data_IF_481850262109
#
_entry.id   IF_481850262109
#
_cell.length_a   1.000
_cell.length_b   1.000
_cell.length_c   1.000
_cell.angle_alpha   90.00
_cell.angle_beta   90.00
_cell.angle_gamma   90.00
#
_symmetry.space_group_name_H-M   'P 1'
#
loop_
_entity.id
_entity.type
_entity.pdbx_description
1 polymer ?
#
# COMPACT_ATOMS: atom_id res chain seq x y z
N UNK A 1 -15.98 26.37 -12.07
CA UNK A 1 -14.50 25.48 -12.05
C UNK A 1 -14.12 25.36 -11.07
N UNK A 2 -14.46 26.08 -10.10
CA UNK A 2 -13.89 25.16 -8.66
C UNK A 2 -14.05 23.66 -8.69
N UNK A 3 -15.62 23.42 -8.81
CA UNK A 3 -16.04 22.04 -9.00
C UNK A 3 -15.29 20.52 -9.76
N UNK A 4 -15.16 21.30 -11.12
CA UNK A 4 -14.36 20.48 -12.28
C UNK A 4 -12.99 20.28 -11.70
N UNK A 5 -12.14 21.59 -11.34
CA UNK A 5 -10.93 20.98 -10.37
C UNK A 5 -10.48 19.94 -9.34
N UNK A 6 -11.77 20.56 -8.45
CA UNK A 6 -11.19 19.04 -7.45
C UNK A 6 -11.73 17.92 -7.45
N UNK A 7 -12.78 17.57 -8.60
CA UNK A 7 -12.94 16.32 -9.06
C UNK A 7 -11.67 15.82 -9.66
N UNK A 8 -10.91 16.78 -10.37
CA UNK A 8 -9.96 16.04 -11.20
C UNK A 8 -8.77 16.05 -10.61
N UNK A 9 -8.73 16.91 -9.60
CA UNK A 9 -7.28 16.38 -8.01
C UNK A 9 -7.61 15.13 -7.69
N UNK A 10 -9.04 14.90 -6.89
CA UNK A 10 -9.11 13.50 -6.96
C UNK A 10 -9.48 12.65 -8.10
N UNK A 11 -9.14 12.34 -9.01
CA UNK A 11 -9.15 11.75 -9.77
C UNK A 11 -7.92 10.99 -9.68
N UNK A 12 -6.82 12.12 -9.85
CA UNK A 12 -5.61 11.82 -9.97
C UNK A 12 -4.60 11.33 -8.65
N UNK A 13 -5.35 12.02 -7.69
CA UNK A 13 -5.04 11.30 -6.70
C UNK A 13 -5.53 9.62 -6.13
N UNK A 14 -6.11 9.14 -6.89
CA UNK A 14 -7.15 8.05 -6.92
C UNK A 14 -6.03 7.23 -8.05
N UNK A 15 -5.80 7.58 -8.64
CA UNK A 15 -5.47 7.13 -10.02
C UNK A 15 -3.73 6.88 -9.35
N UNK A 16 -2.90 8.04 -8.59
CA UNK A 16 -1.72 7.88 -8.38
C UNK A 16 -1.46 6.65 -7.13
N UNK A 17 -2.77 6.63 -6.09
CA UNK A 17 -2.63 5.56 -4.94
C UNK A 17 -2.70 4.41 -5.43
N UNK A 18 -3.61 3.73 -6.48
CA UNK A 18 -3.96 3.18 -6.94
C UNK A 18 -2.67 1.75 -7.78
N UNK A 19 -2.16 2.74 -8.69
CA UNK A 19 -0.60 2.71 -9.03
C UNK A 19 0.38 2.26 -8.27
N UNK A 20 0.03 2.12 -7.07
CA UNK A 20 1.16 2.80 -6.26
C UNK A 20 1.37 0.87 -5.25
N UNK A 21 0.27 -0.10 -5.84
CA UNK A 21 0.49 -1.43 -4.74
C UNK A 21 0.27 -2.75 -5.41
N UNK A 22 0.18 -3.04 -7.09
CA UNK A 22 0.02 -4.10 -7.26
C UNK A 22 0.81 -5.03 -6.70
N UNK A 23 0.46 -6.38 -6.15
CA UNK A 23 1.37 -6.91 -5.42
C UNK A 23 0.51 -8.69 -5.57
N UNK A 24 0.96 -9.03 -6.29
CA UNK A 24 0.14 -10.03 -7.02
C UNK A 24 -0.29 -11.52 -6.34
N UNK A 25 1.41 -11.93 -5.61
CA UNK A 25 1.09 -13.07 -4.68
C UNK A 25 0.68 -12.09 -3.06
N UNK A 26 0.68 -11.11 -2.53
CA UNK A 26 0.16 -10.40 -1.57
C UNK A 26 1.20 -10.86 -0.42
N UNK A 27 2.55 -10.61 -0.17
CA UNK A 27 3.89 -10.83 0.23
C UNK A 27 4.68 -9.83 0.66
N UNK A 28 4.19 -8.71 0.71
CA UNK A 28 4.10 -7.52 1.15
C UNK A 28 5.50 -6.64 0.66
N UNK A 29 5.57 -7.01 -1.21
CA UNK A 29 5.95 -6.92 -2.17
C UNK A 29 5.93 -6.40 -3.28
N UNK A 30 5.96 -5.28 -4.08
CA UNK A 30 5.18 -4.76 -5.01
C UNK A 30 5.50 -5.64 -6.34
N UNK A 31 4.97 -5.91 -7.46
CA UNK A 31 5.08 -5.88 -8.51
C UNK A 31 6.35 -5.84 -8.65
N UNK A 32 6.75 -4.22 -9.22
CA UNK A 32 7.58 -3.83 -9.50
C UNK A 32 9.02 -3.78 -9.10
N UNK A 33 8.65 -3.61 -7.40
CA UNK A 33 9.77 -4.13 -6.58
C UNK A 33 10.18 -4.68 -6.93
N UNK A 34 9.66 -6.26 -6.99
CA UNK A 34 9.63 -7.68 -7.53
C UNK A 34 10.24 -7.91 -8.68
N UNK A 35 10.16 -7.33 -9.71
CA UNK A 35 10.46 -6.79 -11.28
C UNK A 35 12.19 -6.45 -11.50
N UNK A 36 11.89 -5.54 -10.42
CA UNK A 36 13.30 -4.58 -10.14
C UNK A 36 14.55 -5.65 -9.28
N UNK A 37 14.16 -5.83 -8.33
CA UNK A 37 14.98 -6.99 -7.57
C UNK A 37 15.71 -8.52 -8.41
N UNK A 38 14.46 -9.06 -9.29
CA UNK A 38 14.48 -10.28 -9.65
C UNK A 38 13.97 -11.46 -9.24
N UNK A 39 12.97 -11.05 -8.03
CA UNK A 39 11.96 -12.10 -7.35
C UNK A 39 11.03 -12.29 -8.52
N UNK A 40 10.31 -13.21 -8.46
CA UNK A 40 8.75 -13.49 -9.16
C UNK A 40 7.58 -12.68 -8.54
N UNK A 41 6.84 -11.96 -9.17
CA UNK A 41 5.22 -11.52 -9.22
C UNK A 41 4.75 -12.17 -8.66
N UNK A 42 4.39 -13.56 -8.89
CA UNK A 42 3.62 -14.74 -8.63
C UNK A 42 3.63 -15.68 -7.68
N UNK A 43 4.93 -15.39 -6.56
CA UNK A 43 5.14 -16.47 -5.99
C UNK A 43 5.71 -15.65 -4.35
N UNK A 44 4.87 -15.77 -3.34
CA UNK A 44 5.48 -15.36 -2.03
C UNK A 44 6.86 -15.62 -1.66
N UNK A 45 7.18 -17.24 -2.06
CA UNK A 45 9.05 -17.49 -1.48
C UNK A 45 9.61 -17.41 -3.22
N UNK A 46 10.85 -16.85 -3.88
CA UNK A 46 11.23 -16.83 -4.77
C UNK A 46 12.14 -18.28 -4.81
N UNK A 47 12.84 -18.13 -3.87
CA UNK A 47 13.87 -19.31 -3.77
C UNK A 47 13.38 -20.55 -2.96
N UNK A 48 12.54 -20.81 -2.81
CA UNK A 48 11.67 -21.88 -1.73
C UNK A 48 12.52 -22.21 -0.49
N UNK A 49 12.63 -21.05 0.22
CA UNK A 49 13.72 -21.45 1.64
C UNK A 49 12.50 -21.71 2.61
N UNK A 50 11.20 -20.95 2.71
CA UNK A 50 10.42 -20.89 3.46
C UNK A 50 10.31 -19.63 4.30
N UNK A 51 11.33 -18.36 3.70
CA UNK A 51 10.78 -17.36 4.10
C UNK A 51 10.21 -16.23 3.04
N UNK A 52 9.18 -15.33 3.12
CA UNK A 52 8.49 -14.41 1.92
C UNK A 52 9.53 -13.46 1.76
N UNK A 53 10.05 -13.22 0.17
CA UNK A 53 10.92 -12.35 -0.46
C UNK A 53 10.45 -11.00 0.46
N UNK A 54 9.06 -10.55 0.57
CA UNK A 54 8.82 -9.27 1.47
C UNK A 54 9.80 -9.60 2.57
N UNK A 55 9.63 -10.59 3.70
CA UNK A 55 10.07 -10.73 4.59
C UNK A 55 11.14 -10.75 4.43
N UNK A 56 12.70 -10.93 3.81
CA UNK A 56 13.31 -10.86 3.41
C UNK A 56 13.94 -9.82 3.02
N UNK A 57 13.14 -9.10 1.89
CA UNK A 57 13.90 -7.34 1.92
C UNK A 57 13.71 -6.80 3.27
N UNK A 58 12.51 -7.19 4.39
CA UNK A 58 12.30 -6.27 5.27
C UNK A 58 13.69 -6.31 6.52
N UNK A 59 13.90 -7.47 5.98
CA UNK A 59 15.53 -7.90 7.04
C UNK A 59 16.70 -7.98 6.86
N UNK A 60 16.50 -7.72 5.42
CA UNK A 60 17.92 -7.43 4.73
C UNK A 60 18.48 -8.72 4.52
N UNK A 61 17.77 -9.63 4.25
CA UNK A 61 18.42 -10.90 3.73
C UNK A 61 17.95 -11.02 1.98
N UNK A 62 18.80 -11.96 1.42
CA UNK A 62 18.39 -11.72 -0.27
C UNK A 62 17.67 -13.34 -0.48
N UNK A 63 16.54 -12.20 -0.94
CA UNK A 63 15.18 -13.25 -1.51
C UNK A 63 15.28 -14.11 -2.65
N UNK A 64 17.14 -14.63 -3.22
CA UNK A 64 17.18 -14.91 -4.31
C UNK A 64 18.05 -16.42 -3.85
N UNK A 65 18.87 -16.16 -2.66
CA UNK A 65 19.29 -16.85 -2.09
C UNK A 65 18.73 -18.19 -0.93
N UNK A 66 18.67 -19.52 -0.89
CA UNK A 66 18.02 -20.42 -0.02
C UNK A 66 19.02 -20.48 1.06
N UNK A 67 20.33 -19.90 1.51
CA UNK A 67 20.78 -19.87 2.46
C UNK A 67 20.88 -18.65 3.16
N UNK A 68 20.59 -17.40 2.49
CA UNK A 68 20.22 -15.93 3.40
C UNK A 68 18.99 -15.97 4.28
N UNK A 69 18.78 -16.45 4.99
CA UNK A 69 17.84 -16.84 6.25
C UNK A 69 17.69 -15.12 6.70
N UNK A 70 16.58 -14.35 7.43
CA UNK A 70 16.99 -13.53 8.03
C UNK A 70 17.18 -13.51 9.30
N UNK A 71 17.66 -12.72 9.89
CA UNK A 71 18.02 -13.00 11.19
C UNK A 71 16.90 -12.77 12.27
N UNK A 72 17.10 -14.09 13.43
CA UNK A 72 15.57 -14.51 14.07
C UNK A 72 15.57 -13.71 14.91
N UNK A 73 13.67 -13.56 14.92
CA UNK A 73 12.99 -12.88 16.26
C UNK A 73 12.17 -13.62 16.51
N UNK A 74 12.45 -14.87 16.98
CA UNK A 74 12.00 -15.90 17.90
C UNK A 74 11.89 -15.31 19.15
N UNK A 75 10.88 -14.24 19.92
CA UNK A 75 11.04 -14.22 21.55
C UNK A 75 9.36 -13.91 21.45
N UNK A 76 8.74 -14.82 21.64
CA UNK A 76 7.70 -14.58 22.46
C UNK A 76 6.32 -13.54 22.10
N UNK A 77 5.12 -13.73 21.60
CA UNK A 77 4.50 -13.02 21.54
C UNK A 77 3.80 -12.09 19.90
N UNK A 78 3.73 -12.51 18.64
CA UNK A 78 2.93 -11.94 17.78
C UNK A 78 2.27 -10.76 18.04
N UNK A 79 2.66 -9.80 18.64
CA UNK A 79 1.27 -8.72 18.76
C UNK A 79 2.03 -7.46 17.92
N UNK A 80 1.50 -7.80 16.47
CA UNK A 80 1.42 -6.42 15.81
C UNK A 80 2.49 -5.85 15.43
N UNK A 81 2.62 -6.09 13.99
CA UNK A 81 2.95 -5.42 12.92
C UNK A 81 2.03 -4.98 11.85
N UNK A 82 1.19 -4.14 12.08
CA UNK A 82 0.06 -4.85 10.69
C UNK A 82 0.50 -3.60 9.76
N UNK A 83 0.61 -4.72 8.68
CA UNK A 83 1.17 -4.56 7.75
C UNK A 83 1.01 -2.82 7.17
N UNK A 84 2.15 -2.53 6.52
CA UNK A 84 1.77 -1.07 6.00
C UNK A 84 0.45 -0.56 5.32
N UNK A 85 0.38 -1.27 4.37
CA UNK A 85 -1.06 -1.40 4.01
C UNK A 85 -2.36 -0.91 4.87
N UNK A 86 -2.77 -1.29 5.74
CA UNK A 86 -2.75 -0.59 6.88
C UNK A 86 -3.11 0.80 7.43
N UNK A 87 -1.77 1.53 7.40
CA UNK A 87 -1.91 2.79 7.23
C UNK A 87 -1.96 3.41 5.76
N UNK A 88 -2.01 3.26 4.39
CA UNK A 88 -2.70 3.51 3.17
C UNK A 88 -3.94 3.12 3.20
N UNK A 89 -4.33 2.28 3.74
CA UNK A 89 -6.24 1.91 3.50
C UNK A 89 -6.69 3.67 4.87
N UNK A 90 -5.97 3.30 6.01
CA UNK A 90 -6.59 4.35 6.78
C UNK A 90 -6.28 5.81 5.99
N UNK A 91 -5.18 6.47 5.42
CA UNK A 91 -5.11 7.40 5.00
C UNK A 91 -6.58 8.18 3.83
N UNK A 92 -6.45 6.41 3.04
CA UNK A 92 -7.40 6.69 2.13
C UNK A 92 -8.71 6.63 2.59
N UNK A 93 -9.16 6.35 3.54
CA UNK A 93 -10.61 6.62 4.17
C UNK A 93 -10.34 7.71 4.89
N UNK A 94 -9.36 8.40 5.39
CA UNK A 94 -9.34 9.79 6.19
C UNK A 94 -9.69 10.71 4.62
N UNK A 95 -8.77 10.70 3.56
CA UNK A 95 -8.92 11.57 3.07
C UNK A 95 -10.48 11.31 1.81
N UNK A 96 -10.88 10.31 1.80
CA UNK A 96 -12.58 10.33 1.17
C UNK A 96 -13.37 10.93 2.09
N UNK A 97 -13.56 10.40 3.32
CA UNK A 97 -14.33 11.31 4.55
C UNK A 97 -13.88 12.88 4.58
N UNK A 98 -12.68 13.12 4.52
CA UNK A 98 -12.46 14.71 4.51
C UNK A 98 -13.30 15.44 3.41
N UNK A 99 -13.06 14.73 1.57
CA UNK A 99 -13.90 15.20 0.20
C UNK A 99 -15.28 15.16 0.64
N UNK A 100 -16.11 13.91 0.90
CA UNK A 100 -17.50 13.95 1.26
C UNK A 100 -17.58 15.13 2.08
N UNK A 101 -16.90 15.43 3.26
CA UNK A 101 -17.59 16.53 4.10
C UNK A 101 -17.31 17.82 3.28
N UNK A 102 -16.21 18.05 2.90
CA UNK A 102 -15.82 19.58 1.79
C UNK A 102 -17.16 19.18 0.73
N UNK A 103 -17.50 18.79 0.16
CA UNK A 103 -18.65 18.31 -0.79
C UNK A 103 -20.01 18.94 -0.32
N UNK A 104 -20.31 18.53 0.94
CA UNK A 104 -21.77 18.54 1.80
C UNK A 104 -21.57 20.49 1.95
N UNK A 105 -20.24 20.84 2.76
CA UNK A 105 -20.20 21.51 2.95
C UNK A 105 -20.52 22.79 1.82
N UNK A 106 -19.62 22.55 0.83
CA UNK A 106 -19.78 23.34 -0.63
C UNK A 106 -20.84 23.62 -1.09
N UNK A 107 -21.80 22.21 -1.32
CA UNK A 107 -23.01 22.00 -1.85
C UNK A 107 -24.34 23.07 -0.81
N UNK A 108 -23.76 22.98 0.84
CA UNK A 108 -24.89 24.08 1.42
C UNK A 108 -24.51 25.04 1.08
N UNK A 109 -23.29 25.88 1.03
CA UNK A 109 -23.27 27.13 0.75
C UNK A 109 -24.17 27.66 -0.16
N UNK A 110 -23.69 26.90 -1.03
CA UNK A 110 -24.74 27.17 -2.70
C UNK A 110 -26.22 27.40 -3.08
N UNK A 111 -26.79 27.55 -1.43
CA UNK A 111 -28.26 27.05 -1.52
C UNK A 111 -28.57 27.88 -0.62
N UNK A 112 -27.72 28.96 -0.04
CA UNK A 112 -27.96 30.40 0.98
C UNK A 112 -28.07 31.67 0.79
N UNK A 113 -27.51 31.84 -1.06
CA UNK A 113 -27.09 33.08 -1.60
C UNK A 113 -28.75 33.53 -2.27
N UNK A 114 -29.91 32.50 -2.43
CA UNK A 114 -30.87 33.09 -2.92
C UNK A 114 -32.25 33.69 -2.18
#
# INVERSE_FOLDING_TARGET
MILKLLTLIFVITLIFNVSYAIDTDGDGLDDLTEATIGTRENSMDTDEDGFSDGVEVEFGSDPLNVKSSPENQITGFSIRELPMQNYLIALLVVTIISQVTLFFHVSKKRKGDH
#
